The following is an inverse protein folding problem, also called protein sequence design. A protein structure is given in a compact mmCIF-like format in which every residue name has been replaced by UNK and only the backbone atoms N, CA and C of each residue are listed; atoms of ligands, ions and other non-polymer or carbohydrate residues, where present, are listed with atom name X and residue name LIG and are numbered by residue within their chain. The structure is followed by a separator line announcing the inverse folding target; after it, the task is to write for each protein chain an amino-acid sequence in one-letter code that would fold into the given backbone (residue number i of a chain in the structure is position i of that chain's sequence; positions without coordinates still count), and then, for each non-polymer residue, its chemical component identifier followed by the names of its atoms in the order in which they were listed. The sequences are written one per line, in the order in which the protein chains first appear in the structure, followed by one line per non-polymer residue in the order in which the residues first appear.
data_IF_865655243813
#
_entry.id   IF_865655243813
#
_cell.length_a   1.000
_cell.length_b   1.000
_cell.length_c   1.000
_cell.angle_alpha   90.00
_cell.angle_beta   90.00
_cell.angle_gamma   90.00
#
_symmetry.space_group_name_H-M   'P 1'
#
loop_
_entity.id
_entity.type
_entity.pdbx_description
1 polymer ?
#
# COMPACT_ATOMS: atom_id res chain seq x y z
N UNK A 1 -30.44 -0.18 7.78
CA UNK A 1 -31.81 -0.92 8.70
C UNK A 1 -30.49 -1.07 9.46
N UNK A 2 -31.16 -0.04 10.94
CA UNK A 2 -30.06 -0.11 12.19
C UNK A 2 -31.13 -1.13 12.98
N UNK A 3 -30.82 -2.25 13.32
CA UNK A 3 -31.32 -3.13 14.51
C UNK A 3 -30.71 -2.89 15.87
N UNK A 4 -31.88 -2.11 16.44
CA UNK A 4 -31.24 -1.52 17.55
C UNK A 4 -32.11 -2.98 18.52
N UNK A 5 -30.77 -4.01 18.92
CA UNK A 5 -31.38 -5.38 19.84
C UNK A 5 -31.28 -4.26 21.62
N UNK A 6 -32.40 -4.85 21.94
CA UNK A 6 -33.41 -4.90 23.65
C UNK A 6 -32.13 -4.76 24.56
N UNK A 7 -32.34 -3.37 25.10
CA UNK A 7 -31.62 -2.71 25.73
C UNK A 7 -32.36 -3.70 27.53
N UNK A 8 -31.81 -4.56 28.19
CA UNK A 8 -31.96 -5.08 29.27
C UNK A 8 -31.56 -4.33 30.44
N UNK A 9 -32.71 -3.71 30.94
CA UNK A 9 -32.86 -2.87 32.38
C UNK A 9 -32.33 -3.69 33.62
N UNK A 10 -31.27 -3.89 34.19
CA UNK A 10 -31.47 -4.40 35.26
C UNK A 10 -31.10 -3.38 36.18
N UNK A 11 -31.80 -3.05 37.59
CA UNK A 11 -31.59 -2.08 38.40
C UNK A 11 -30.69 -1.78 38.59
N UNK A 12 -30.15 -0.19 38.24
CA UNK A 12 -28.95 0.45 38.69
C UNK A 12 -27.31 -0.12 38.06
N UNK A 13 -27.43 -0.27 36.99
CA UNK A 13 -26.16 -0.71 35.99
C UNK A 13 -26.58 -0.34 34.68
N UNK A 14 -26.08 1.16 33.94
CA UNK A 14 -26.28 0.73 32.23
C UNK A 14 -24.72 -0.43 32.32
N UNK A 15 -25.17 -1.34 31.82
CA UNK A 15 -24.18 -1.99 30.58
C UNK A 15 -24.09 -1.71 29.66
N UNK A 16 -23.00 -0.63 28.93
CA UNK A 16 -23.03 -0.78 27.45
C UNK A 16 -21.86 -1.65 26.75
N UNK A 17 -23.21 -2.70 26.64
CA UNK A 17 -22.22 -3.65 25.48
C UNK A 17 -21.75 -3.04 24.32
N UNK A 18 -20.62 -2.58 24.02
CA UNK A 18 -20.00 -2.47 22.95
C UNK A 18 -19.91 -3.68 22.24
N UNK A 19 -20.83 -4.26 21.63
CA UNK A 19 -19.72 -5.26 20.85
C UNK A 19 -18.91 -4.96 19.61
N UNK A 20 -17.68 -5.17 20.32
CA UNK A 20 -16.79 -5.09 19.57
C UNK A 20 -16.82 -6.06 18.32
N UNK A 21 -17.05 -5.61 16.84
CA UNK A 21 -16.79 -5.89 15.63
C UNK A 21 -15.64 -6.36 15.96
N UNK A 22 -15.00 -7.45 16.12
CA UNK A 22 -13.64 -7.96 15.77
C UNK A 22 -13.17 -6.67 14.89
N UNK A 23 -12.31 -6.40 15.57
CA UNK A 23 -11.46 -5.00 14.37
C UNK A 23 -10.18 -5.83 13.75
N UNK A 24 -10.81 -6.45 12.39
CA UNK A 24 -9.27 -6.86 11.94
C UNK A 24 -8.33 -5.54 11.77
N UNK A 25 -8.08 -4.52 11.70
CA UNK A 25 -7.67 -3.44 11.96
C UNK A 25 -6.91 -3.25 13.48
N UNK A 26 -4.99 -4.08 12.75
CA UNK A 26 -4.56 -3.88 14.41
C UNK A 26 -3.77 -2.11 14.09
N UNK A 27 -4.06 -1.65 15.67
CA UNK A 27 -3.48 -0.32 16.29
C UNK A 27 -2.15 -0.62 16.22
N UNK A 28 -1.42 -0.05 15.22
CA UNK A 28 0.06 -0.04 15.56
C UNK A 28 0.52 1.66 16.08
N UNK A 29 1.69 1.21 16.89
CA UNK A 29 2.58 2.70 17.81
C UNK A 29 3.32 2.81 17.06
N UNK A 30 3.36 4.02 15.57
CA UNK A 30 4.77 4.49 15.17
C UNK A 30 5.45 5.28 15.40
N UNK A 31 6.59 5.49 16.12
CA UNK A 31 7.86 6.67 16.03
C UNK A 31 8.04 7.22 15.14
N UNK A 32 7.84 8.20 14.86
CA UNK A 32 8.17 8.66 13.42
C UNK A 32 8.96 9.82 13.46
N UNK A 33 10.14 10.25 13.27
CA UNK A 33 10.74 11.77 13.01
C UNK A 33 9.47 12.88 12.39
N UNK A 34 9.96 14.17 13.90
CA UNK A 34 9.41 15.32 13.62
C UNK A 34 9.11 16.26 12.30
N UNK A 35 9.93 16.38 11.38
CA UNK A 35 10.20 16.61 10.50
C UNK A 35 9.18 16.16 9.35
N UNK A 36 9.47 14.90 9.38
CA UNK A 36 8.77 13.67 8.56
C UNK A 36 7.09 13.76 8.73
N UNK A 37 7.13 14.08 9.95
CA UNK A 37 5.60 14.10 10.68
C UNK A 37 5.01 15.33 9.97
N UNK A 38 5.40 16.19 9.78
CA UNK A 38 5.69 17.52 9.30
C UNK A 38 4.96 17.78 8.13
N UNK A 39 5.90 16.74 7.07
CA UNK A 39 5.59 17.06 5.77
C UNK A 39 4.41 15.60 5.10
N UNK A 40 4.35 14.83 6.29
CA UNK A 40 3.02 13.66 5.94
C UNK A 40 1.53 14.62 6.41
N UNK A 41 1.69 15.55 7.36
CA UNK A 41 0.37 16.21 7.51
C UNK A 41 -0.18 17.43 6.21
N UNK A 42 1.56 18.34 6.02
CA UNK A 42 0.52 18.97 4.60
C UNK A 42 0.53 18.24 3.39
N UNK A 43 1.16 16.63 2.97
CA UNK A 43 0.83 16.33 2.19
C UNK A 43 -1.38 15.72 2.14
N UNK A 44 -1.05 15.45 3.69
CA UNK A 44 -2.32 14.55 3.98
C UNK A 44 -3.73 15.71 3.40
N UNK A 45 -3.13 17.24 3.88
CA UNK A 45 -4.09 18.30 3.89
C UNK A 45 -4.42 18.76 2.18
N UNK A 46 -3.28 18.35 1.50
CA UNK A 46 -2.89 18.71 0.22
C UNK A 46 -4.39 17.51 -0.77
N UNK A 47 -4.21 16.14 0.28
CA UNK A 47 -4.58 15.47 -0.67
C UNK A 47 -6.15 14.97 0.01
N UNK A 48 -6.38 16.42 0.88
CA UNK A 48 -7.90 15.99 1.53
C UNK A 48 -8.17 14.71 2.03
N UNK A 49 -7.12 14.01 3.38
CA UNK A 49 -6.93 12.95 3.92
C UNK A 49 -6.34 13.82 5.30
N UNK A 50 -6.89 12.61 6.01
CA UNK A 50 -6.82 12.02 7.43
C UNK A 50 -5.05 11.46 7.77
N UNK A 51 -3.90 12.69 8.62
CA UNK A 51 -2.82 11.75 8.38
C UNK A 51 -2.85 10.45 8.72
N UNK A 52 -3.90 9.70 9.26
CA UNK A 52 -3.71 8.10 8.92
C UNK A 52 -3.96 7.89 7.90
N UNK A 53 -4.88 8.00 6.87
CA UNK A 53 -5.48 7.84 5.79
C UNK A 53 -4.28 8.12 4.60
N UNK A 54 -3.68 9.07 4.80
CA UNK A 54 -2.19 9.96 3.90
C UNK A 54 -1.14 8.60 3.98
N UNK A 55 -0.93 8.28 5.45
CA UNK A 55 0.02 6.77 5.83
C UNK A 55 -0.67 5.83 5.12
N UNK A 56 -1.48 5.36 5.26
CA UNK A 56 -1.97 4.21 4.41
C UNK A 56 -1.96 4.11 3.03
N UNK A 57 -2.78 5.23 2.52
CA UNK A 57 -2.40 5.26 0.62
C UNK A 57 -0.88 5.23 0.51
N UNK A 58 -0.02 5.58 1.18
CA UNK A 58 1.53 5.53 0.89
C UNK A 58 1.76 4.64 0.97
N UNK A 59 1.77 3.75 1.48
CA UNK A 59 2.19 2.22 2.00
C UNK A 59 1.51 1.73 0.77
N UNK A 60 0.41 1.26 0.58
CA UNK A 60 -0.32 0.33 0.20
C UNK A 60 0.68 1.06 -1.55
N UNK A 61 0.55 2.16 -1.57
CA UNK A 61 1.19 2.35 -3.21
C UNK A 61 2.84 2.40 -3.64
N UNK A 62 3.25 2.23 -2.20
CA UNK A 62 4.97 1.91 -2.41
C UNK A 62 4.86 -0.08 -2.74
N UNK A 63 3.66 -0.36 -1.91
CA UNK A 63 3.39 -2.18 -2.31
C UNK A 63 3.10 -1.99 -3.62
N UNK A 64 2.23 -1.36 -4.56
CA UNK A 64 2.06 -2.00 -5.65
C UNK A 64 2.98 -1.50 -6.51
N UNK A 65 4.00 0.34 -6.42
CA UNK A 65 4.92 0.34 -7.06
C UNK A 65 5.81 -0.75 -6.73
N UNK A 66 5.71 -1.55 -5.71
CA UNK A 66 7.23 -2.40 -5.85
C UNK A 66 7.51 -3.66 -6.27
N UNK A 67 5.77 -4.35 -6.55
CA UNK A 67 5.27 -5.30 -7.58
C UNK A 67 5.30 -4.92 -8.83
N UNK A 68 4.98 -3.89 -9.16
CA UNK A 68 4.97 -2.90 -10.73
C UNK A 68 6.39 -2.87 -11.11
N UNK A 69 7.88 -2.50 -9.98
CA UNK A 69 9.06 -2.68 -10.47
C UNK A 69 9.46 -3.99 -11.02
N UNK A 70 9.45 -4.63 -9.75
CA UNK A 70 9.97 -6.50 -9.62
C UNK A 70 9.43 -6.65 -11.27
N UNK A 71 7.96 -6.65 -11.47
CA UNK A 71 7.80 -7.21 -13.21
C UNK A 71 8.38 -6.98 -14.26
N UNK A 72 8.39 -5.09 -13.96
CA UNK A 72 9.64 -4.23 -14.90
C UNK A 72 11.09 -4.80 -15.01
N UNK A 73 11.05 -5.40 -14.23
CA UNK A 73 13.13 -5.69 -13.92
C UNK A 73 12.92 -6.50 -14.35
N UNK A 74 12.24 -7.46 -14.41
CA UNK A 74 11.82 -8.75 -15.20
C UNK A 74 11.79 -9.03 -16.85
N UNK A 75 11.13 -7.91 -17.48
CA UNK A 75 10.77 -7.78 -18.78
C UNK A 75 12.23 -7.16 -19.37
N UNK A 76 12.73 -6.07 -18.60
CA UNK A 76 13.96 -5.49 -18.80
C UNK A 76 15.21 -6.55 -19.00
N UNK A 77 15.25 -7.70 -18.32
CA UNK A 77 16.14 -8.55 -18.52
C UNK A 77 16.17 -9.67 -19.66
N UNK A 78 14.47 -10.05 -20.13
CA UNK A 78 14.64 -10.69 -21.06
C UNK A 78 14.83 -10.11 -22.52
N UNK A 79 14.30 -8.69 -22.69
CA UNK A 79 14.06 -7.50 -23.57
C UNK A 79 15.90 -7.67 -23.82
N UNK A 80 17.11 -7.06 -22.69
CA UNK A 80 18.21 -7.13 -22.65
C UNK A 80 19.10 -8.92 -23.12
N UNK A 81 18.20 -9.77 -23.29
CA UNK A 81 18.43 -11.04 -23.86
C UNK A 81 18.20 -11.45 -24.94
N UNK A 82 16.97 -10.55 -25.62
CA UNK A 82 16.85 -10.41 -27.25
C UNK A 82 17.35 -9.34 -28.00
N UNK A 83 17.65 -8.43 -27.36
CA UNK A 83 18.67 -7.59 -28.05
C UNK A 83 20.10 -8.41 -28.32
N UNK A 84 20.86 -8.93 -27.14
CA UNK A 84 21.88 -9.42 -27.46
C UNK A 84 22.00 -10.82 -28.64
N UNK A 85 20.55 -11.20 -28.31
CA UNK A 85 20.65 -12.52 -29.35
C UNK A 85 20.27 -12.02 -31.03
N UNK A 86 19.90 -11.09 -30.94
CA UNK A 86 19.67 -10.55 -32.44
C UNK A 86 20.69 -9.40 -32.66
N UNK A 87 21.74 -8.78 -31.90
CA UNK A 87 22.86 -8.46 -32.47
C UNK A 87 23.83 -9.34 -32.38
N UNK A 88 23.93 -10.87 -32.03
CA UNK A 88 24.59 -11.79 -32.95
C UNK A 88 24.58 -12.18 -33.85
N UNK A 89 23.23 -12.26 -34.14
CA UNK A 89 22.50 -13.34 -35.48
C UNK A 89 23.12 -12.23 -36.32
N UNK A 90 22.91 -10.96 -36.35
CA UNK A 90 23.50 -9.76 -37.18
C UNK A 90 25.19 -9.71 -37.49
N UNK A 91 25.54 -10.10 -36.24
CA UNK A 91 26.71 -9.83 -36.26
C UNK A 91 27.28 -11.42 -37.67
N UNK A 92 27.04 -12.13 -37.47
CA UNK A 92 27.08 -13.89 -37.92
C UNK A 92 26.49 -13.91 -39.48
N UNK A 93 25.07 -12.71 -39.30
CA UNK A 93 25.10 -12.55 -41.01
C UNK A 93 25.91 -11.30 -41.93
N UNK A 94 26.53 -10.33 -41.39
CA UNK A 94 27.56 -9.38 -42.00
C UNK A 94 29.49 -10.05 -42.08
N UNK A 95 29.65 -11.01 -40.89
CA UNK A 95 31.05 -11.66 -41.27
C UNK A 95 31.02 -12.69 -42.42
N UNK A 96 30.23 -13.13 -42.64
CA UNK A 96 29.82 -14.01 -43.89
C UNK A 96 29.82 -13.78 -45.32
N UNK A 97 30.42 -12.72 -46.05
CA UNK A 97 30.72 -11.93 -47.14
C UNK A 97 32.31 -11.79 -47.55
#
# INVERSE_FOLDING_TARGET
MCYVSRCFIARNSIVLYIEHMARDDLQVNVRIPADLKAALEAKANSNYRSLTGEIVARLWRTLEEDDLLNAVAGDVEDLKERVKNLEDERRIAYDGD
#
